data_IF_900296205649
#
_entry.id   IF_900296205649
#
_cell.length_a   1.000
_cell.length_b   1.000
_cell.length_c   1.000
_cell.angle_alpha   90.00
_cell.angle_beta   90.00
_cell.angle_gamma   90.00
#
_symmetry.space_group_name_H-M   'P 1'
#
loop_
_entity.id
_entity.type
_entity.pdbx_description
1 polymer ?
#
# COMPACT_ATOMS: atom_id res chain seq x y z
N UNK A 1 -15.25 -8.22 -6.26
CA UNK A 1 -13.69 -8.73 -7.04
C UNK A 1 -12.77 -8.71 -5.73
N UNK A 2 -12.95 -7.99 -5.07
CA UNK A 2 -11.92 -7.32 -4.12
C UNK A 2 -12.02 -8.45 -2.42
N UNK A 3 -13.17 -9.27 -2.31
CA UNK A 3 -13.86 -9.80 -1.26
C UNK A 3 -12.49 -10.72 -1.24
N UNK A 4 -12.46 -11.87 -1.94
CA UNK A 4 -11.22 -12.87 -2.26
C UNK A 4 -9.80 -12.30 -1.67
N UNK A 5 -9.30 -11.42 -1.92
CA UNK A 5 -8.15 -10.55 -1.70
C UNK A 5 -8.36 -9.91 -0.49
N UNK A 6 -9.34 -9.82 0.17
CA UNK A 6 -9.45 -9.12 1.57
C UNK A 6 -10.00 -10.08 3.01
N UNK A 7 -10.31 -11.22 1.91
CA UNK A 7 -10.73 -12.43 3.58
C UNK A 7 -9.33 -12.65 3.61
N UNK A 8 -8.10 -12.71 3.24
CA UNK A 8 -7.19 -13.12 3.90
C UNK A 8 -6.42 -11.46 4.85
N UNK A 9 -7.02 -10.41 4.66
CA UNK A 9 -6.23 -9.26 5.74
C UNK A 9 -6.67 -9.34 6.23
N UNK A 10 -6.08 -9.39 7.74
CA UNK A 10 -6.13 -9.23 9.19
C UNK A 10 -5.53 -8.36 9.83
N UNK A 11 -6.25 -7.18 10.58
CA UNK A 11 -5.18 -6.35 11.52
C UNK A 11 -5.98 -5.63 12.25
N UNK A 12 -5.44 -4.29 12.95
CA UNK A 12 -6.46 -3.29 13.22
C UNK A 12 -6.27 -1.98 12.67
N UNK A 13 -5.86 -1.67 12.01
CA UNK A 13 -5.78 -0.48 11.03
C UNK A 13 -6.41 -0.92 9.53
N UNK A 14 -6.92 0.12 9.01
CA UNK A 14 -6.71 0.17 7.22
C UNK A 14 -6.65 1.86 7.52
N UNK A 15 -5.75 2.27 5.81
CA UNK A 15 -5.89 3.27 5.28
C UNK A 15 -6.76 3.01 3.94
N UNK A 16 -7.81 4.13 4.08
CA UNK A 16 -8.71 4.20 2.69
C UNK A 16 -8.82 5.43 1.79
N UNK A 17 -7.63 6.11 0.95
CA UNK A 17 -8.28 7.19 0.15
C UNK A 17 -8.69 7.07 -1.22
N UNK A 18 -9.73 8.04 -0.78
CA UNK A 18 -10.62 8.47 -2.06
C UNK A 18 -10.21 9.30 -3.46
N UNK A 19 -10.69 9.80 -4.36
CA UNK A 19 -10.51 10.71 -4.93
C UNK A 19 -11.42 11.69 -4.56
N UNK A 20 -12.51 12.00 -4.04
CA UNK A 20 -13.34 12.92 -3.44
C UNK A 20 -13.77 12.23 -2.39
N UNK A 21 -15.19 12.84 -1.51
CA UNK A 21 -16.15 12.73 -0.30
C UNK A 21 -17.03 11.75 -0.85
N UNK A 22 -17.88 12.24 -2.14
CA UNK A 22 -18.76 12.25 -2.79
C UNK A 22 -18.48 10.23 -3.38
N UNK A 23 -17.17 10.23 -3.72
CA UNK A 23 -16.84 8.48 -4.03
C UNK A 23 -17.25 7.39 -3.51
N UNK A 24 -18.61 6.82 -4.21
CA UNK A 24 -19.36 6.07 -3.30
C UNK A 24 -18.32 4.38 -3.25
N UNK A 25 -17.65 4.42 -2.05
CA UNK A 25 -16.99 3.20 -1.38
C UNK A 25 -17.60 2.18 -0.29
N UNK A 26 -18.07 1.64 -0.15
CA UNK A 26 -18.22 0.81 0.74
C UNK A 26 -16.75 -0.59 0.32
N UNK A 27 -15.72 -0.52 1.26
CA UNK A 27 -14.83 -1.48 1.25
C UNK A 27 -15.45 -2.87 1.26
N UNK A 28 -15.29 -3.73 0.62
CA UNK A 28 -15.83 -5.20 0.76
C UNK A 28 -15.63 -5.52 2.33
N UNK A 29 -16.01 -6.90 2.67
CA UNK A 29 -16.01 -7.21 3.88
C UNK A 29 -14.46 -7.70 4.15
N UNK A 30 -14.12 -7.41 5.54
CA UNK A 30 -12.60 -7.08 5.71
C UNK A 30 -12.27 -7.53 7.37
N UNK A 31 -11.06 -8.28 7.66
CA UNK A 31 -11.36 -8.58 8.79
C UNK A 31 -10.10 -7.44 9.74
N UNK A 32 -10.43 -6.33 9.62
CA UNK A 32 -9.52 -5.12 10.43
C UNK A 32 -10.85 -4.42 11.26
N UNK A 33 -10.16 -4.17 12.64
CA UNK A 33 -10.65 -3.46 13.44
C UNK A 33 -11.33 -2.35 13.28
N UNK A 34 -10.63 -1.32 12.62
CA UNK A 34 -10.70 0.04 12.02
C UNK A 34 -10.52 0.27 10.94
N UNK A 35 -11.08 1.27 10.01
CA UNK A 35 -10.71 1.90 8.58
C UNK A 35 -10.65 3.60 8.89
N UNK A 36 -9.34 4.07 8.28
CA UNK A 36 -9.19 5.42 8.73
C UNK A 36 -9.11 6.06 6.91
N UNK A 37 -10.45 6.71 6.97
CA UNK A 37 -10.90 7.63 5.42
C UNK A 37 -10.14 9.10 5.15
N UNK A 38 -9.92 8.82 4.02
CA UNK A 38 -9.37 10.06 3.86
C UNK A 38 -10.12 10.47 2.33
N UNK A 39 -9.83 11.58 1.91
CA UNK A 39 -10.27 12.23 0.27
C UNK A 39 -9.92 13.16 0.24
N UNK A 40 -9.25 12.97 -1.24
CA UNK A 40 -8.85 14.30 -1.96
C UNK A 40 -9.62 15.46 -2.27
N UNK A 41 -9.34 16.41 -2.06
CA UNK A 41 -10.17 17.86 -2.18
C UNK A 41 -9.49 18.38 -3.46
N UNK A 42 -9.81 19.60 -3.99
CA UNK A 42 -9.87 19.85 -5.03
C UNK A 42 -8.37 20.51 -5.36
N UNK A 43 -7.64 20.33 -4.39
CA UNK A 43 -5.90 20.84 -4.66
C UNK A 43 -5.13 19.80 -4.54
N UNK A 44 -6.02 18.68 -4.54
CA UNK A 44 -5.17 17.26 -4.50
C UNK A 44 -4.48 16.94 -2.94
N UNK A 45 -4.80 18.03 -1.86
CA UNK A 45 -4.85 17.21 -0.41
C UNK A 45 -5.97 16.52 -0.15
N UNK A 46 -5.13 15.70 1.17
CA UNK A 46 -6.25 14.56 1.78
C UNK A 46 -7.30 15.70 2.54
N UNK A 47 -8.39 15.58 2.95
CA UNK A 47 -9.59 16.07 3.49
C UNK A 47 -10.18 14.93 4.27
N UNK A 48 -11.03 15.34 5.39
CA UNK A 48 -11.54 14.26 6.03
C UNK A 48 -11.03 14.04 7.45
N UNK A 49 -10.97 13.01 8.27
CA UNK A 49 -10.27 12.95 9.56
C UNK A 49 -9.55 13.64 9.72
N UNK A 50 -8.72 13.93 8.92
CA UNK A 50 -7.61 14.74 8.51
C UNK A 50 -6.79 15.45 7.44
N UNK A 51 -6.22 16.49 7.93
CA UNK A 51 -5.91 17.13 6.35
C UNK A 51 -4.14 17.21 6.18
N UNK A 52 -4.15 16.38 4.78
CA UNK A 52 -2.45 16.14 4.46
C UNK A 52 -1.75 16.40 3.04
N UNK A 53 -0.75 16.26 2.48
CA UNK A 53 -0.52 15.78 1.53
C UNK A 53 -0.15 14.12 1.12
N UNK A 54 -0.91 13.72 0.16
CA UNK A 54 -0.74 12.30 -0.24
C UNK A 54 0.78 11.96 -0.11
N UNK A 55 1.58 12.61 -0.03
CA UNK A 55 2.81 12.31 0.27
C UNK A 55 3.88 12.40 1.33
N UNK A 56 3.21 12.87 2.42
CA UNK A 56 3.66 13.04 3.14
C UNK A 56 2.36 12.84 4.38
N UNK A 57 1.74 11.65 4.66
CA UNK A 57 0.77 10.91 5.34
C UNK A 57 0.78 11.46 7.05
N UNK A 58 0.25 11.90 7.65
CA UNK A 58 0.68 12.50 9.25
C UNK A 58 0.31 10.86 10.55
N UNK A 59 0.83 9.64 9.84
CA UNK A 59 0.51 8.42 10.73
C UNK A 59 2.26 8.00 10.81
N UNK A 60 2.10 7.56 12.05
CA UNK A 60 3.28 6.38 12.28
C UNK A 60 4.17 5.24 10.70
N UNK A 61 5.45 5.25 10.69
CA UNK A 61 5.54 3.97 10.48
C UNK A 61 4.88 2.69 10.83
N UNK A 62 4.60 1.76 9.63
CA UNK A 62 4.07 0.60 10.06
C UNK A 62 2.11 0.38 10.76
N UNK A 63 1.78 1.15 10.20
CA UNK A 63 0.64 1.26 11.00
C UNK A 63 -0.57 0.72 10.40
N UNK A 64 -0.62 0.55 8.80
CA UNK A 64 -1.63 0.07 8.68
C UNK A 64 -1.55 -1.50 7.84
N UNK A 65 -2.45 -2.32 8.22
CA UNK A 65 -2.45 -3.61 7.22
C UNK A 65 -2.81 -3.46 5.91
N UNK A 66 -3.60 -2.77 6.05
CA UNK A 66 -4.23 -2.33 4.24
C UNK A 66 -4.11 -0.90 3.98
N UNK A 67 -3.72 -0.72 3.11
CA UNK A 67 -4.10 0.37 2.11
C UNK A 67 -4.88 0.48 1.05
N UNK A 68 -5.99 1.17 0.44
CA UNK A 68 -6.40 1.62 -0.53
C UNK A 68 -6.69 2.69 -1.29
N UNK A 69 -6.04 2.86 -2.30
CA UNK A 69 -5.65 3.83 -2.70
C UNK A 69 -6.61 4.33 -3.90
N UNK A 70 -7.48 5.04 -4.22
CA UNK A 70 -8.64 4.96 -5.23
C UNK A 70 -8.46 6.22 -6.24
N UNK A 71 -7.62 6.16 -7.50
CA UNK A 71 -7.51 7.37 -8.59
C UNK A 71 -6.69 8.53 -7.86
N UNK A 72 -6.07 8.23 -6.90
CA UNK A 72 -5.32 9.37 -5.94
C UNK A 72 -3.70 9.24 -6.59
N UNK A 73 -3.60 8.38 -7.23
CA UNK A 73 -2.14 8.59 -7.66
C UNK A 73 -1.90 9.56 -9.09
N UNK A 74 -2.92 9.68 -9.56
CA UNK A 74 -3.03 10.93 -10.52
C UNK A 74 -2.68 12.09 -10.46
N UNK A 75 -3.08 12.27 -9.03
CA UNK A 75 -3.01 13.98 -8.40
C UNK A 75 -1.73 13.92 -7.56
N UNK A 76 -1.07 13.05 -7.29
CA UNK A 76 0.32 13.01 -6.60
C UNK A 76 1.21 13.90 -7.35
N UNK A 77 1.74 14.64 -7.03
CA UNK A 77 2.39 15.78 -7.53
C UNK A 77 4.04 14.99 -7.93
N UNK A 78 4.92 14.10 -6.61
CA UNK A 78 5.74 13.45 -6.79
C UNK A 78 5.21 12.26 -6.28
N UNK A 79 5.45 11.35 -7.15
CA UNK A 79 4.79 10.01 -7.50
C UNK A 79 5.72 8.72 -7.05
N UNK A 80 7.03 9.58 -7.00
CA UNK A 80 8.14 8.17 -6.47
C UNK A 80 8.26 8.63 -4.52
N UNK A 81 8.00 9.88 -4.59
CA UNK A 81 7.93 10.20 -2.31
C UNK A 81 6.04 9.62 -2.39
N UNK A 82 5.38 9.57 -3.03
CA UNK A 82 4.08 8.90 -2.74
C UNK A 82 4.27 7.55 -2.58
N UNK A 83 4.87 6.58 -3.53
CA UNK A 83 5.26 5.39 -3.01
C UNK A 83 5.74 5.22 -1.99
N UNK A 84 7.05 5.61 -1.30
CA UNK A 84 8.28 5.64 -0.43
C UNK A 84 7.44 5.82 0.77
N UNK A 85 6.00 7.12 0.92
CA UNK A 85 5.10 7.35 1.89
C UNK A 85 4.04 5.73 2.09
N UNK A 86 3.68 5.50 1.00
CA UNK A 86 2.45 4.59 1.16
C UNK A 86 3.71 2.84 1.67
N UNK A 87 4.49 2.96 1.18
CA UNK A 87 5.66 1.61 2.01
C UNK A 87 6.27 2.16 3.69
N UNK A 88 6.10 3.42 3.39
CA UNK A 88 6.69 4.08 5.04
C UNK A 88 5.16 3.37 6.10
N UNK A 89 4.35 4.03 5.66
CA UNK A 89 3.21 3.74 6.65
C UNK A 89 2.35 2.33 6.22
N UNK A 90 2.58 1.54 5.53
CA UNK A 90 2.22 -0.07 5.24
C UNK A 90 3.10 -0.93 6.42
N UNK A 91 2.25 -1.76 7.17
CA UNK A 91 2.89 -2.82 8.05
C UNK A 91 3.86 -3.70 7.41
N UNK A 92 5.15 -4.24 7.95
CA UNK A 92 5.08 -5.68 7.53
C UNK A 92 3.90 -6.81 6.82
N UNK A 93 4.33 -7.30 5.85
CA UNK A 93 3.13 -7.94 4.99
C UNK A 93 1.83 -7.64 4.71
N UNK A 94 2.09 -6.11 4.83
CA UNK A 94 0.50 -5.53 5.02
C UNK A 94 0.34 -4.97 3.25
N UNK A 95 -1.15 -4.94 3.29
CA UNK A 95 -1.24 -5.51 1.46
C UNK A 95 -1.51 -3.91 1.06
N UNK A 96 -1.60 -3.27 -0.04
CA UNK A 96 -1.43 -1.85 -1.02
C UNK A 96 -2.55 -2.29 -2.24
N UNK A 97 -4.11 -1.89 -1.99
CA UNK A 97 -4.27 -1.80 -3.71
C UNK A 97 -4.65 -0.46 -3.53
N UNK A 98 -3.93 -0.45 -5.14
CA UNK A 98 -3.62 0.85 -5.63
C UNK A 98 -4.56 0.76 -7.23
N UNK A 99 -5.75 1.87 -7.04
CA UNK A 99 -6.30 2.18 -8.13
C UNK A 99 -6.03 3.26 -8.91
N UNK A 100 -6.18 2.76 -10.48
CA UNK A 100 -5.67 4.34 -11.57
C UNK A 100 -5.72 4.16 -12.37
N UNK A 101 -6.24 5.26 -13.32
CA UNK A 101 -6.65 5.54 -14.77
C UNK A 101 -5.31 4.50 -15.75
N UNK A 102 -5.93 3.92 -16.71
CA UNK A 102 -5.23 3.39 -17.83
C UNK A 102 -5.17 4.65 -19.01
N UNK A 103 -3.48 4.89 -19.05
CA UNK A 103 -3.08 5.47 -19.84
C UNK A 103 -3.72 5.06 -21.37
N UNK A 104 -3.36 4.44 -22.30
CA UNK A 104 -3.58 3.44 -23.11
C UNK A 104 -5.07 3.39 -22.91
N UNK A 105 -6.37 2.99 -22.50
CA UNK A 105 -7.89 3.71 -22.40
C UNK A 105 -8.13 4.43 -23.54
N UNK A 106 -8.80 3.43 -23.86
CA UNK A 106 -9.60 4.81 -25.17
C UNK A 106 -10.76 5.97 -24.47
N UNK A 107 -11.14 5.64 -23.12
CA UNK A 107 -11.19 6.86 -22.46
C UNK A 107 -10.69 8.15 -22.37
N UNK A 108 -9.39 7.72 -22.21
CA UNK A 108 -8.37 8.72 -21.71
C UNK A 108 -8.52 10.35 -22.69
N UNK A 109 -8.93 10.56 -23.92
CA UNK A 109 -9.48 11.30 -24.23
C UNK A 109 -10.79 12.48 -23.81
N UNK A 110 -12.00 11.49 -23.15
CA UNK A 110 -12.94 12.03 -22.32
C UNK A 110 -12.70 12.50 -21.10
N UNK A 111 -11.61 11.34 -20.26
CA UNK A 111 -11.05 12.03 -18.73
C UNK A 111 -10.28 13.12 -18.89
N UNK A 112 -9.62 13.37 -19.91
CA UNK A 112 -8.47 14.72 -19.52
C UNK A 112 -10.10 15.67 -20.09
N UNK A 113 -10.51 15.67 -21.00
CA UNK A 113 -11.29 16.65 -21.19
C UNK A 113 -12.62 17.27 -20.33
N UNK A 114 -13.02 16.14 -19.23
CA UNK A 114 -13.66 16.84 -18.23
C UNK A 114 -13.17 16.67 -16.48
N UNK A 115 -11.82 16.26 -16.60
CA UNK A 115 -11.08 16.42 -15.00
C UNK A 115 -9.96 17.83 -15.48
N UNK A 116 -10.14 18.47 -14.12
CA UNK A 116 -9.24 19.58 -14.50
C UNK A 116 -7.57 19.54 -15.02
N UNK A 117 -7.30 20.26 -15.40
CA UNK A 117 -5.27 19.90 -15.98
C UNK A 117 -4.44 20.13 -14.43
N UNK A 118 -3.94 18.50 -14.73
CA UNK A 118 -2.87 18.34 -14.01
C UNK A 118 -2.98 16.87 -13.83
N UNK A 119 -4.24 15.73 -13.80
CA UNK A 119 -4.09 14.61 -13.62
C UNK A 119 -2.34 13.87 -14.52
N UNK A 120 -1.60 13.06 -13.80
CA UNK A 120 -0.89 12.79 -13.82
C UNK A 120 -1.07 10.98 -14.55
N UNK A 121 -1.31 10.87 -15.73
CA UNK A 121 -1.68 9.22 -16.21
C UNK A 121 -0.07 8.75 -15.73
N UNK A 122 -0.55 7.75 -14.78
CA UNK A 122 1.09 6.54 -14.99
C UNK A 122 0.56 5.60 -15.26
N UNK A 123 1.13 4.89 -16.22
CA UNK A 123 0.94 3.47 -16.24
C UNK A 123 1.38 2.32 -15.44
N UNK A 124 0.18 1.45 -15.19
CA UNK A 124 0.89 -0.15 -14.08
C UNK A 124 1.98 0.10 -13.76
N UNK A 125 2.66 -0.27 -15.05
CA UNK A 125 3.97 -0.61 -15.31
C UNK A 125 5.02 1.01 -14.43
N UNK A 126 4.76 1.86 -14.80
CA UNK A 126 5.62 2.57 -13.75
C UNK A 126 5.45 3.01 -12.42
N UNK A 127 4.02 2.36 -11.94
CA UNK A 127 4.01 2.75 -10.32
C UNK A 127 3.93 1.13 -9.80
N UNK A 128 4.74 0.12 -10.46
CA UNK A 128 4.96 -1.11 -10.46
C UNK A 128 6.25 -0.93 -10.38
N UNK A 129 7.25 -0.61 -11.30
CA UNK A 129 8.50 0.07 -10.90
C UNK A 129 8.81 1.14 -9.60
N UNK A 130 7.90 1.56 -9.17
CA UNK A 130 8.16 2.87 -7.96
C UNK A 130 8.04 2.26 -6.95
N UNK A 131 6.78 0.93 -6.97
CA UNK A 131 6.95 0.42 -5.86
C UNK A 131 7.86 -0.91 -5.39
N UNK A 132 8.53 -1.35 -6.26
CA UNK A 132 9.65 -2.57 -5.89
C UNK A 132 10.27 -1.88 -5.75
N UNK A 133 11.03 -0.63 -6.18
CA UNK A 133 11.91 0.35 -5.24
C UNK A 133 11.63 0.63 -4.18
N UNK A 134 10.51 0.91 -3.26
CA UNK A 134 10.31 1.17 -2.18
C UNK A 134 9.89 -0.01 -1.78
N UNK A 135 10.67 -1.10 -1.96
CA UNK A 135 10.56 -2.57 -0.76
C UNK A 135 9.18 -3.07 -1.09
N UNK A 136 7.84 -2.52 -2.17
CA UNK A 136 6.75 -3.63 -1.50
C UNK A 136 7.04 -4.30 -3.49
N UNK A 137 6.25 -5.92 -2.85
CA UNK A 137 6.30 -6.91 -3.59
C UNK A 137 5.31 -6.34 -4.52
N UNK A 138 5.09 -6.50 -6.03
CA UNK A 138 3.66 -6.71 -6.69
C UNK A 138 3.37 -7.92 -6.93
N UNK A 139 2.06 -7.99 -6.30
CA UNK A 139 1.52 -9.07 -6.52
C UNK A 139 0.78 -9.79 -8.02
N UNK A 140 0.30 -8.79 -8.12
CA UNK A 140 -1.11 -9.04 -9.25
C UNK A 140 -1.20 -7.04 -9.82
N UNK A 141 -1.67 -7.40 -11.31
CA UNK A 141 -1.55 -6.03 -12.21
C UNK A 141 -2.89 -6.61 -12.75
N UNK A 142 -4.17 -6.21 -12.59
CA UNK A 142 -5.57 -6.52 -13.06
C UNK A 142 -6.34 -5.07 -14.02
N UNK A 143 -6.48 -5.33 -15.10
CA UNK A 143 -7.10 -4.05 -15.99
C UNK A 143 -9.03 -4.18 -16.19
N UNK A 144 -9.52 -3.24 -15.64
CA UNK A 144 -10.86 -3.71 -15.62
C UNK A 144 -11.56 -2.09 -15.78
N UNK A 145 -12.80 -2.52 -16.32
CA UNK A 145 -13.59 -1.28 -16.89
C UNK A 145 -13.84 -1.09 -18.59
N UNK A 146 -15.28 -0.70 -19.03
CA UNK A 146 -15.56 -0.64 -20.55
C UNK A 146 -13.83 -0.47 -21.21
N UNK A 147 -13.52 -0.43 -22.26
CA UNK A 147 -12.47 -0.80 -23.44
C UNK A 147 -12.46 1.33 -24.08
N UNK A 148 -13.76 1.66 -24.14
CA UNK A 148 -14.43 2.56 -24.78
C UNK A 148 -15.54 3.11 -24.61
N UNK A 149 -15.91 4.26 -25.12
CA UNK A 149 -17.12 4.76 -24.72
C UNK A 149 -18.42 4.43 -25.21
N UNK A 150 -18.51 3.92 -26.21
CA UNK A 150 -18.99 3.17 -26.81
C UNK A 150 -19.60 1.46 -26.14
N UNK A 151 -18.94 1.07 -25.09
CA UNK A 151 -19.22 0.07 -24.60
C UNK A 151 -20.07 0.38 -23.58
N UNK A 152 -21.03 0.12 -23.93
CA UNK A 152 -22.61 0.76 -22.89
C UNK A 152 -22.44 0.45 -21.89
N UNK A 153 -23.15 2.24 -20.94
CA UNK A 153 -23.42 2.13 -19.43
C UNK A 153 -24.26 1.03 -18.91
N UNK A 154 -24.71 0.55 -19.51
CA UNK A 154 -25.70 -1.02 -19.31
C UNK A 154 -25.02 -2.20 -18.71
N UNK A 155 -23.60 -2.34 -18.38
CA UNK A 155 -23.53 -3.43 -17.95
C UNK A 155 -22.66 -2.82 -16.57
N UNK A 156 -23.52 -2.23 -15.68
CA UNK A 156 -23.06 -2.04 -14.31
C UNK A 156 -22.79 -3.35 -13.04
N UNK A 157 -21.51 -3.68 -13.32
CA UNK A 157 -20.78 -4.54 -13.17
C UNK A 157 -19.09 -4.97 -13.89
N UNK A 158 -18.33 -4.85 -12.40
CA UNK A 158 -16.95 -4.91 -12.99
C UNK A 158 -16.88 -6.49 -13.49
N UNK A 159 -17.18 -6.63 -14.62
CA UNK A 159 -16.65 -7.44 -15.37
C UNK A 159 -15.60 -7.36 -15.78
N UNK A 160 -14.74 -8.27 -15.12
CA UNK A 160 -13.16 -9.21 -15.89
C UNK A 160 -13.42 -9.28 -17.01
N UNK A 161 -13.12 -8.22 -17.90
CA UNK A 161 -13.06 -9.01 -19.50
C UNK A 161 -11.95 -9.93 -19.31
N UNK A 162 -12.45 -11.18 -19.18
CA UNK A 162 -12.23 -12.26 -19.23
C UNK A 162 -12.19 -13.23 -20.89
N UNK A 163 -12.40 -12.63 -21.58
CA UNK A 163 -12.87 -13.09 -23.00
C UNK A 163 -12.13 -12.83 -23.93
N UNK A 164 -11.24 -11.76 -23.73
CA UNK A 164 -9.80 -11.60 -24.75
C UNK A 164 -9.00 -11.14 -23.95
N UNK A 165 -7.65 -11.83 -23.75
CA UNK A 165 -6.53 -11.42 -22.96
C UNK A 165 -5.64 -10.45 -23.41
N UNK A 166 -5.88 -10.02 -24.73
CA UNK A 166 -5.08 -8.69 -25.22
C UNK A 166 -6.13 -7.24 -25.49
N UNK A 167 -7.36 -7.47 -25.52
CA UNK A 167 -8.36 -6.20 -25.08
C UNK A 167 -8.33 -5.85 -23.75
N UNK A 168 -8.18 -6.63 -22.46
CA UNK A 168 -7.72 -6.42 -21.11
C UNK A 168 -7.03 -5.69 -20.73
N UNK A 169 -6.29 -5.33 -21.24
CA UNK A 169 -5.05 -4.38 -21.30
C UNK A 169 -5.65 -2.73 -22.21
N UNK A 170 -6.54 -2.89 -22.47
CA UNK A 170 -7.31 -1.11 -23.10
C UNK A 170 -8.33 -0.86 -22.01
N UNK A 171 -8.65 -1.67 -20.98
CA UNK A 171 -9.71 -1.19 -19.63
C UNK A 171 -9.53 0.12 -19.22
N UNK A 172 -10.23 0.60 -18.67
CA UNK A 172 -10.52 2.20 -18.33
C UNK A 172 -9.26 2.58 -17.39
N UNK A 173 -9.51 1.31 -16.10
CA UNK A 173 -8.54 1.05 -15.00
C UNK A 173 -8.00 0.08 -14.94
N UNK A 174 -6.96 0.13 -14.17
CA UNK A 174 -5.97 -0.82 -13.30
C UNK A 174 -5.92 -0.86 -12.01
N UNK A 175 -6.20 -1.88 -11.52
CA UNK A 175 -5.59 -2.37 -10.07
C UNK A 175 -4.34 -3.22 -9.84
N UNK A 176 -3.26 -2.53 -9.27
CA UNK A 176 -2.15 -3.18 -8.31
C UNK A 176 -2.32 -3.30 -7.52
N UNK A 177 -2.02 -4.82 -7.41
CA UNK A 177 -1.76 -5.30 -5.38
C UNK A 177 -0.78 -5.57 -5.25
N UNK A 178 0.45 -4.89 -3.96
CA UNK A 178 1.53 -5.00 -3.57
C UNK A 178 1.33 -5.19 -2.22
N UNK A 179 2.55 -6.09 -1.63
CA UNK A 179 2.84 -6.92 -0.59
C UNK A 179 4.04 -5.63 0.28
N UNK A 180 4.49 -5.43 1.01
CA UNK A 180 5.52 -5.05 1.86
C UNK A 180 6.05 -6.28 2.73
N UNK A 181 7.37 -6.34 1.65
CA UNK A 181 8.25 -7.23 2.22
C UNK A 181 8.52 -7.36 3.80
N UNK A 182 8.84 -8.73 4.34
CA UNK A 182 9.00 -8.24 5.69
C UNK A 182 10.18 -8.10 5.91
N UNK A 183 10.86 -7.06 6.52
CA UNK A 183 12.27 -6.64 6.92
C UNK A 183 12.97 -8.21 7.10
N UNK A 184 13.78 -8.98 7.00
CA UNK A 184 14.43 -9.59 7.85
C UNK A 184 15.36 -9.28 8.93
N UNK A 185 15.09 -9.57 10.10
CA UNK A 185 15.54 -9.33 11.05
C UNK A 185 17.22 -9.97 10.74
N UNK A 186 17.98 -9.44 10.40
CA UNK A 186 19.50 -9.50 10.31
C UNK A 186 19.57 -10.17 12.10
N UNK A 187 19.98 -11.35 12.10
CA UNK A 187 20.23 -11.56 13.70
C UNK A 187 21.71 -11.45 13.44
N UNK A 188 21.38 -10.36 14.26
CA UNK A 188 22.76 -9.73 15.26
C UNK A 188 23.10 -10.90 15.94
N UNK A 189 24.45 -11.49 15.58
CA UNK A 189 25.45 -12.26 16.19
C UNK A 189 25.62 -11.78 17.45
N UNK A 190 25.08 -11.79 18.73
CA UNK A 190 25.43 -11.60 19.62
C UNK A 190 27.11 -12.56 19.86
N UNK A 191 28.21 -11.61 19.63
CA UNK A 191 29.41 -11.91 19.90
C UNK A 191 29.67 -11.66 21.66
N UNK A 192 29.65 -13.21 21.74
CA UNK A 192 29.80 -13.17 23.34
C UNK A 192 31.19 -13.24 23.77
N UNK A 193 31.82 -11.78 24.11
CA UNK A 193 32.92 -11.74 24.42
C UNK A 193 33.18 -12.58 25.65
N UNK A 194 33.59 -14.07 25.77
CA UNK A 194 33.28 -14.58 27.22
C UNK A 194 34.80 -13.66 27.59
N UNK A 195 34.38 -13.18 28.66
CA UNK A 195 35.27 -12.23 29.65
C UNK A 195 35.41 -13.46 30.55
N UNK A 196 36.60 -13.70 30.55
CA UNK A 196 37.49 -14.59 30.59
C UNK A 196 37.84 -14.20 32.16
N UNK A 197 36.89 -14.60 33.13
CA UNK A 197 37.08 -13.73 34.79
C UNK A 197 37.78 -14.91 35.00
N UNK A 198 39.05 -13.66 35.32
CA UNK A 198 40.23 -14.21 35.67
C UNK A 198 40.00 -14.16 37.17
N UNK A 199 39.60 -15.58 37.67
CA UNK A 199 39.39 -15.80 39.07
C UNK A 199 41.09 -15.70 39.80
N UNK A 200 41.28 -14.18 40.70
CA UNK A 200 42.72 -14.34 40.78
C UNK A 200 42.77 -15.26 42.29
N UNK A 201 43.58 -16.20 42.12
CA UNK A 201 43.80 -17.61 42.84
C UNK A 201 44.11 -16.90 44.66
N UNK A 202 44.29 -15.50 44.95
CA UNK A 202 43.86 -14.96 46.24
C UNK A 202 43.20 -15.27 47.13
N UNK A 203 42.77 -16.60 47.51
CA UNK A 203 41.54 -17.06 48.35
C UNK A 203 42.63 -16.64 50.22
N UNK A 204 41.97 -15.48 51.03
CA UNK A 204 42.13 -15.76 51.63
C UNK A 204 42.65 -16.71 52.49
N UNK A 205 43.95 -17.31 53.14
CA UNK A 205 44.41 -18.43 53.99
C UNK A 205 43.31 -18.35 55.45
N UNK A 206 42.70 -19.06 55.61
CA UNK A 206 41.93 -19.05 56.68
C UNK A 206 40.37 -19.92 57.10
N UNK A 207 40.03 -20.24 56.08
CA UNK A 207 38.48 -20.91 56.69
C UNK A 207 39.13 -22.40 56.91
N UNK A 208 39.36 -22.99 58.31
CA UNK A 208 39.45 -23.45 58.82
C UNK A 208 38.10 -24.09 59.43
N UNK A 209 37.36 -25.19 58.78
CA UNK A 209 36.15 -25.67 59.61
C UNK A 209 36.54 -26.88 61.00
N UNK A 210 36.49 -26.30 61.81
CA UNK A 210 36.16 -27.16 62.68
C UNK A 210 34.94 -28.09 63.09
N UNK A 211 35.13 -29.26 62.72
CA UNK A 211 34.07 -30.29 62.89
C UNK A 211 34.37 -30.90 64.49
N UNK A 212 33.16 -30.25 65.06
CA UNK A 212 32.85 -31.54 66.39
C UNK A 212 31.47 -32.02 66.24
#
# INVERSE_FOLDING_TARGET
MLGPLLGGVYGVWGLHIRPHEQAPMALPSHLLSAVVELALDDTGSCAGSLRCDPSHLPFANESFKLVVAQHVLEQVAAPDAGADELARVLAPEGVALLFGFNPASLWRPWVSGRLRNGLQFASAGGWRQRLERAQLDVLQVRYFGPWGPWAGAGSGGARENRSLPVLGRFGASWLLIARKRRSTLTPLRLTTTRAELKLNPTLVPGAHRECA
#
